data_IF_687512534749
#
_entry.id   IF_687512534749
#
_cell.length_a   1.000
_cell.length_b   1.000
_cell.length_c   1.000
_cell.angle_alpha   90.00
_cell.angle_beta   90.00
_cell.angle_gamma   90.00
#
_symmetry.space_group_name_H-M   'P 1'
#
loop_
_entity.id
_entity.type
_entity.pdbx_description
1 polymer ?
#
# COMPACT_ATOMS: atom_id res chain seq x y z
N UNK A 1 1.78 22.18 -7.54
CA UNK A 1 1.21 20.92 -7.09
C UNK A 1 0.15 20.97 -5.78
N UNK A 2 -0.99 20.80 -6.16
CA UNK A 2 -1.78 20.59 -5.29
C UNK A 2 -1.64 19.24 -4.01
N UNK A 3 -1.56 19.52 -2.95
CA UNK A 3 -1.36 18.25 -2.03
C UNK A 3 -2.38 17.48 -2.64
N UNK A 4 -2.59 16.01 -2.30
CA UNK A 4 -3.09 15.01 -2.05
C UNK A 4 -4.34 14.92 -0.76
N UNK A 5 -4.02 15.46 0.19
CA UNK A 5 -4.74 16.25 1.21
C UNK A 5 -5.39 17.25 1.37
N UNK A 6 -5.43 17.92 0.36
CA UNK A 6 -6.01 19.44 -0.16
C UNK A 6 -7.33 18.65 -1.28
N UNK A 7 -6.94 17.71 -1.75
CA UNK A 7 -8.26 17.68 -3.19
C UNK A 7 -8.83 16.38 -2.84
N UNK A 8 -7.98 15.30 -1.89
CA UNK A 8 -8.97 13.86 -2.18
C UNK A 8 -10.40 13.74 -0.86
N UNK A 9 -10.18 14.66 0.42
CA UNK A 9 -11.50 14.72 1.28
C UNK A 9 -12.74 15.76 0.24
N UNK A 10 -12.70 16.51 -0.56
CA UNK A 10 -13.27 16.85 -1.41
C UNK A 10 -14.07 15.74 -2.57
N UNK A 11 -12.75 15.29 -3.02
CA UNK A 11 -13.02 14.35 -4.08
C UNK A 11 -13.84 13.28 -3.28
N UNK A 12 -13.93 12.36 -2.11
CA UNK A 12 -14.68 11.54 -1.57
C UNK A 12 -15.87 12.59 -1.32
N UNK A 13 -16.15 13.64 -0.88
CA UNK A 13 -17.61 14.14 -0.63
C UNK A 13 -18.24 14.26 -2.12
N UNK A 14 -17.54 14.63 -2.94
CA UNK A 14 -18.72 14.85 -4.32
C UNK A 14 -18.39 13.21 -5.07
N UNK A 15 -18.20 12.48 -4.48
CA UNK A 15 -17.96 10.85 -5.41
C UNK A 15 -16.92 11.33 -6.38
N UNK A 16 -16.04 12.42 -7.04
CA UNK A 16 -14.97 12.12 -7.87
C UNK A 16 -13.88 11.50 -7.34
N UNK A 17 -13.43 11.07 -6.24
CA UNK A 17 -12.61 9.33 -6.17
C UNK A 17 -12.71 8.37 -6.59
N UNK A 18 -14.08 8.04 -7.08
CA UNK A 18 -14.05 7.07 -7.88
C UNK A 18 -13.78 6.80 -9.26
N UNK A 19 -13.73 7.94 -9.45
CA UNK A 19 -13.05 8.28 -10.98
C UNK A 19 -11.41 8.29 -10.88
N UNK A 20 -11.33 9.03 -10.05
CA UNK A 20 -9.26 9.27 -9.98
C UNK A 20 -9.08 7.72 -9.09
N UNK A 21 -9.61 6.82 -8.51
CA UNK A 21 -9.35 5.47 -8.32
C UNK A 21 -9.29 4.88 -10.01
N UNK A 22 -9.73 4.97 -10.56
CA UNK A 22 -10.02 4.17 -12.05
C UNK A 22 -8.86 4.32 -12.90
N UNK A 23 -8.45 5.79 -13.01
CA UNK A 23 -7.28 6.30 -13.90
C UNK A 23 -6.18 5.95 -12.73
N UNK A 24 -6.16 6.16 -12.06
CA UNK A 24 -4.60 5.88 -11.38
C UNK A 24 -4.58 4.22 -11.54
N UNK A 25 -5.47 3.29 -11.16
CA UNK A 25 -5.51 2.10 -11.52
C UNK A 25 -5.13 1.21 -12.81
N UNK A 26 -5.61 2.24 -13.79
CA UNK A 26 -5.70 1.83 -15.28
C UNK A 26 -4.10 2.70 -15.86
N UNK A 27 -3.55 3.49 -14.97
CA UNK A 27 -2.32 3.93 -14.86
C UNK A 27 -0.92 3.23 -14.91
N UNK A 28 -1.04 2.70 -13.74
CA UNK A 28 -0.54 1.30 -13.26
C UNK A 28 -0.61 0.55 -14.11
N UNK A 29 -1.63 -0.28 -14.51
CA UNK A 29 -1.42 -1.60 -15.39
C UNK A 29 -0.69 -1.38 -16.26
N UNK A 30 -0.99 -0.08 -17.29
CA UNK A 30 -0.31 0.24 -18.47
C UNK A 30 1.35 0.79 -17.88
N UNK A 31 1.39 1.15 -16.73
CA UNK A 31 2.93 1.52 -16.40
C UNK A 31 3.60 0.30 -16.47
N UNK A 32 3.13 -1.16 -15.48
CA UNK A 32 3.32 -2.24 -15.69
C UNK A 32 3.56 -2.99 -17.21
N UNK A 33 2.67 -3.07 -18.05
CA UNK A 33 2.69 -3.48 -19.28
C UNK A 33 3.75 -2.77 -20.21
N UNK A 34 3.96 -1.45 -19.98
CA UNK A 34 5.38 -0.94 -20.62
C UNK A 34 6.20 -1.31 -20.60
N UNK A 35 6.83 -1.55 -18.87
CA UNK A 35 7.69 -2.15 -18.33
C UNK A 35 8.41 -3.65 -19.06
N UNK A 36 7.03 -4.51 -19.28
CA UNK A 36 7.53 -5.69 -19.49
C UNK A 36 7.52 -5.77 -21.60
N UNK A 37 6.76 -4.43 -22.28
CA UNK A 37 7.15 -4.60 -23.20
C UNK A 37 8.72 -3.97 -23.83
N UNK A 38 9.08 -3.06 -22.90
CA UNK A 38 10.45 -2.73 -22.93
C UNK A 38 11.51 -3.82 -22.57
N UNK A 39 11.18 -5.24 -22.10
CA UNK A 39 11.80 -5.94 -21.27
C UNK A 39 12.66 -5.39 -20.19
N UNK A 40 11.97 -4.80 -19.62
CA UNK A 40 12.06 -4.40 -18.10
C UNK A 40 11.47 -5.17 -17.07
N UNK A 41 12.23 -5.80 -15.66
CA UNK A 41 11.78 -6.38 -14.77
C UNK A 41 11.09 -5.61 -14.35
N UNK A 42 9.86 -5.65 -14.45
CA UNK A 42 8.83 -4.93 -13.79
C UNK A 42 8.63 -5.40 -12.11
N UNK A 43 8.37 -4.06 -11.55
CA UNK A 43 8.39 -4.44 -9.72
C UNK A 43 6.26 -4.00 -9.98
N UNK A 44 5.91 -4.55 -8.31
CA UNK A 44 4.76 -4.01 -8.33
C UNK A 44 4.35 -2.98 -8.22
N UNK A 45 3.22 -2.57 -8.49
CA UNK A 45 2.65 -1.21 -8.08
C UNK A 45 1.63 -1.32 -7.12
N UNK A 46 1.29 -0.55 -6.04
CA UNK A 46 0.26 -0.81 -5.21
C UNK A 46 -0.71 0.62 -5.66
N UNK A 47 -1.49 0.13 -5.79
CA UNK A 47 -2.88 1.15 -5.27
C UNK A 47 -3.80 1.37 -4.77
N UNK A 48 -4.59 2.48 -4.10
CA UNK A 48 -5.42 2.22 -3.26
C UNK A 48 -7.17 2.24 -3.75
N UNK A 49 -7.45 1.60 -2.97
CA UNK A 49 -9.03 1.38 -3.23
C UNK A 49 -9.59 2.10 -2.37
N UNK A 50 -10.78 3.20 -2.66
CA UNK A 50 -11.46 3.80 -1.77
C UNK A 50 -12.25 3.58 -0.97
N UNK A 51 -12.84 3.89 -0.07
CA UNK A 51 -14.05 2.94 0.60
C UNK A 51 -15.29 2.92 -0.15
N UNK A 52 -15.52 4.44 -0.61
CA UNK A 52 -16.46 3.70 -1.86
C UNK A 52 -16.78 3.44 -2.57
N UNK A 53 -15.86 2.68 -3.38
CA UNK A 53 -15.59 1.81 -4.25
C UNK A 53 -16.55 0.35 -3.47
N UNK A 54 -15.62 0.19 -2.37
CA UNK A 54 -15.39 -1.34 -2.08
C UNK A 54 -17.32 -1.49 -1.68
N UNK A 55 -18.23 -0.30 -1.48
CA UNK A 55 -19.50 -0.45 -0.73
C UNK A 55 -20.36 -0.15 -2.27
N UNK A 56 -19.95 0.23 -3.41
CA UNK A 56 -20.64 0.70 -4.25
C UNK A 56 -20.68 -0.31 -5.83
N UNK A 57 -19.41 -0.71 -5.86
CA UNK A 57 -19.80 -1.61 -7.32
C UNK A 57 -18.62 -2.53 -6.56
N UNK A 58 -18.68 -3.91 -7.99
CA UNK A 58 -17.71 -4.92 -8.32
C UNK A 58 -16.33 -4.35 -8.44
N UNK A 59 -15.91 -4.01 -7.28
CA UNK A 59 -14.20 -4.04 -7.47
C UNK A 59 -13.49 -5.07 -7.89
N UNK A 60 -14.17 -6.06 -7.38
CA UNK A 60 -13.30 -7.44 -7.64
C UNK A 60 -13.27 -7.42 -9.52
N UNK A 61 -14.39 -7.24 -10.04
CA UNK A 61 -14.54 -7.68 -11.10
C UNK A 61 -13.63 -6.43 -11.78
N UNK A 62 -14.08 -5.72 -12.02
CA UNK A 62 -13.16 -3.68 -12.15
C UNK A 62 -11.76 -4.68 -12.52
N UNK A 63 -11.15 -4.62 -11.00
CA UNK A 63 -9.61 -4.92 -11.20
C UNK A 63 -9.08 -6.33 -11.89
N UNK A 64 -9.83 -7.55 -12.16
CA UNK A 64 -9.79 -8.55 -12.85
C UNK A 64 -9.61 -7.71 -14.41
N UNK A 65 -10.48 -7.01 -14.74
CA UNK A 65 -10.91 -6.59 -16.28
C UNK A 65 -9.36 -5.52 -16.55
N UNK A 66 -9.24 -4.84 -15.42
CA UNK A 66 -7.98 -4.05 -15.67
C UNK A 66 -6.48 -4.78 -16.40
N UNK A 67 -6.23 -5.84 -15.17
CA UNK A 67 -5.27 -6.59 -14.97
C UNK A 67 -5.14 -7.89 -16.88
N UNK A 68 -6.56 -8.02 -16.77
CA UNK A 68 -6.56 -9.05 -17.95
C UNK A 68 -6.27 -7.91 -19.19
N UNK A 69 -7.32 -6.78 -19.25
CA UNK A 69 -6.71 -5.77 -20.40
C UNK A 69 -5.60 -5.69 -20.66
N UNK A 70 -4.66 -5.10 -19.74
CA UNK A 70 -3.00 -4.68 -19.75
C UNK A 70 -2.48 -6.38 -20.04
N UNK A 71 -2.86 -7.15 -20.23
CA UNK A 71 -2.31 -8.43 -20.35
C UNK A 71 -1.19 -8.78 -18.65
N UNK A 72 -1.09 -8.40 -18.04
CA UNK A 72 -0.24 -8.01 -16.95
C UNK A 72 -0.03 -9.32 -15.59
N UNK A 73 1.31 -9.81 -15.20
CA UNK A 73 0.80 -10.72 -13.96
C UNK A 73 0.13 -10.12 -12.94
N UNK A 74 -0.96 -10.83 -12.12
CA UNK A 74 -1.70 -10.02 -11.16
C UNK A 74 -1.17 -9.54 -10.29
N UNK A 75 -0.06 -10.04 -9.76
CA UNK A 75 0.97 -10.22 -8.69
C UNK A 75 1.94 -8.56 -8.79
N UNK A 76 1.76 -8.58 -9.83
CA UNK A 76 2.24 -6.77 -9.81
C UNK A 76 1.11 -5.70 -9.88
N UNK A 77 -0.01 -5.85 -9.53
CA UNK A 77 -0.84 -4.94 -9.03
C UNK A 77 -1.19 -5.41 -7.85
N UNK A 78 -0.37 -4.48 -6.69
CA UNK A 78 -1.34 -4.74 -5.17
C UNK A 78 -1.95 -3.77 -4.99
N UNK A 79 -3.13 -4.22 -4.11
CA UNK A 79 -4.18 -2.95 -3.52
C UNK A 79 -4.01 -2.88 -2.35
N UNK A 80 -4.69 -1.69 -2.04
CA UNK A 80 -4.21 -0.67 -0.37
C UNK A 80 -5.59 -0.40 0.08
N UNK A 81 -6.03 -0.81 1.39
CA UNK A 81 -6.73 -0.50 1.81
C UNK A 81 -6.61 0.07 3.29
N UNK A 82 -7.36 1.48 3.63
CA UNK A 82 -6.97 1.74 4.48
C UNK A 82 -7.50 1.68 5.71
N UNK A 83 -6.61 1.91 7.08
CA UNK A 83 -7.71 1.05 8.26
C UNK A 83 -8.80 1.73 8.73
N UNK A 84 -9.33 2.97 8.47
CA UNK A 84 -10.49 3.84 8.06
C UNK A 84 -11.50 2.90 7.76
N UNK A 85 -11.34 2.16 7.16
CA UNK A 85 -12.24 1.43 5.84
C UNK A 85 -13.07 0.57 7.00
N UNK A 86 -12.43 0.24 7.99
CA UNK A 86 -13.64 -0.86 8.85
C UNK A 86 -14.75 -0.50 8.66
N UNK A 87 -15.58 -1.47 7.92
CA UNK A 87 -16.88 -1.27 7.44
C UNK A 87 -17.37 -2.87 7.14
N UNK A 88 -18.48 -3.15 7.18
CA UNK A 88 -19.78 -4.38 6.96
C UNK A 88 -18.88 -4.69 5.60
N UNK A 89 -18.60 -5.88 5.37
CA UNK A 89 -18.05 -6.42 3.75
C UNK A 89 -16.58 -6.08 3.21
N UNK A 90 -15.59 -5.19 4.19
CA UNK A 90 -14.15 -5.24 3.78
C UNK A 90 -13.71 -6.44 3.46
N UNK A 91 -14.11 -7.61 5.03
CA UNK A 91 -13.20 -8.79 4.78
C UNK A 91 -13.58 -9.55 3.69
N UNK A 92 -15.17 -9.67 3.05
CA UNK A 92 -15.56 -10.63 1.94
C UNK A 92 -14.61 -10.16 0.58
N UNK A 93 -14.63 -8.93 0.58
CA UNK A 93 -13.74 -8.19 -0.59
C UNK A 93 -12.27 -8.70 -0.68
N UNK A 94 -12.19 -8.67 0.43
CA UNK A 94 -10.39 -8.85 0.83
C UNK A 94 -10.45 -9.80 0.26
N UNK A 95 -11.24 -10.90 0.45
CA UNK A 95 -11.15 -12.18 0.64
C UNK A 95 -11.18 -12.55 -0.79
N UNK A 96 -11.93 -11.84 -1.45
CA UNK A 96 -12.48 -12.56 -2.99
C UNK A 96 -10.99 -11.82 -3.65
N UNK A 97 -10.46 -10.77 -3.33
CA UNK A 97 -9.48 -10.15 -4.20
C UNK A 97 -8.59 -11.22 -4.02
N UNK A 98 -8.08 -11.45 -2.87
CA UNK A 98 -7.11 -12.90 -2.42
C UNK A 98 -6.99 -14.23 -3.40
N UNK A 99 -8.66 -14.53 -3.13
CA UNK A 99 -8.63 -15.50 -3.94
C UNK A 99 -8.24 -15.47 -5.69
N UNK A 100 -8.64 -13.98 -5.99
CA UNK A 100 -8.15 -13.73 -7.78
C UNK A 100 -6.85 -13.74 -7.85
N UNK A 101 -5.76 -13.75 -6.88
CA UNK A 101 -4.43 -13.74 -6.58
C UNK A 101 -3.73 -12.50 -6.43
N UNK A 102 -4.94 -11.60 -5.99
CA UNK A 102 -4.06 -10.07 -6.03
C UNK A 102 -3.22 -10.34 -4.09
N UNK A 103 -2.26 -9.34 -4.16
CA UNK A 103 -2.20 -9.04 -2.62
C UNK A 103 -2.29 -8.07 -2.28
N UNK A 104 -2.80 -8.26 -0.94
CA UNK A 104 -3.69 -7.11 -0.03
C UNK A 104 -2.76 -6.44 0.81
N UNK A 105 -2.64 -5.18 0.93
CA UNK A 105 -1.94 -4.58 1.88
C UNK A 105 -3.41 -3.38 2.93
N UNK A 106 -2.78 -3.53 3.71
CA UNK A 106 -3.50 -2.82 4.26
C UNK A 106 -2.54 -1.49 5.11
N UNK A 107 -2.80 -0.27 5.13
CA UNK A 107 -2.56 1.11 4.87
C UNK A 107 -3.00 1.69 6.25
N UNK A 108 -2.13 2.70 6.37
CA UNK A 108 -1.97 3.53 7.66
C UNK A 108 -2.29 3.00 8.93
N UNK A 109 -1.80 2.00 9.14
CA UNK A 109 -2.16 0.81 10.28
C UNK A 109 -1.05 1.81 11.34
N UNK A 110 -1.88 2.54 12.40
CA UNK A 110 -1.75 3.41 13.67
C UNK A 110 -2.19 4.37 13.52
N UNK A 111 -2.75 5.03 12.58
CA UNK A 111 -3.40 6.33 12.60
C UNK A 111 -4.67 6.49 13.22
N UNK A 112 -5.27 5.44 12.91
CA UNK A 112 -6.77 5.03 14.38
C UNK A 112 -6.57 4.55 15.38
N UNK A 113 -7.91 3.91 15.54
CA UNK A 113 -8.41 3.13 16.79
C UNK A 113 -8.90 1.50 16.62
N UNK A 114 -9.02 1.48 15.52
CA UNK A 114 -9.56 0.03 14.59
C UNK A 114 -8.38 -0.92 14.34
N UNK A 115 -7.34 -0.96 14.03
CA UNK A 115 -5.95 -1.41 13.46
C UNK A 115 -6.06 -3.11 13.68
N UNK A 116 -6.34 -3.65 15.41
CA UNK A 116 -6.34 -4.44 15.65
C UNK A 116 -7.44 -5.61 15.30
N UNK A 117 -8.91 -4.83 15.38
CA UNK A 117 -9.90 -5.42 14.71
C UNK A 117 -9.92 -5.71 13.29
N UNK A 118 -9.52 -5.12 12.56
CA UNK A 118 -9.64 -5.64 11.04
C UNK A 118 -8.28 -6.28 10.84
N UNK A 119 -7.42 -6.30 11.32
CA UNK A 119 -6.42 -7.44 11.38
C UNK A 119 -6.73 -8.72 11.57
N UNK A 120 -7.88 -8.69 13.03
CA UNK A 120 -8.70 -10.04 13.66
C UNK A 120 -9.11 -10.57 12.37
N UNK A 121 -10.32 -9.26 11.79
CA UNK A 121 -11.06 -10.00 10.93
C UNK A 121 -10.95 -10.30 9.38
N UNK A 122 -9.67 -9.45 9.17
CA UNK A 122 -9.59 -9.59 7.73
C UNK A 122 -8.34 -10.22 7.41
N UNK A 123 -8.04 -10.53 6.06
CA UNK A 123 -6.57 -11.71 6.14
C UNK A 123 -5.93 -10.59 5.02
N UNK A 124 -5.18 -9.81 5.17
CA UNK A 124 -4.26 -9.06 4.49
C UNK A 124 -2.89 -9.83 4.20
N UNK A 125 -1.84 -9.58 3.47
CA UNK A 125 -0.57 -10.12 3.23
C UNK A 125 0.60 -9.10 3.49
N UNK A 126 -0.07 -7.76 3.84
CA UNK A 126 1.01 -6.87 4.07
C UNK A 126 0.71 -5.76 5.23
N UNK A 127 1.01 -5.40 6.06
CA UNK A 127 1.32 -4.48 6.80
C UNK A 127 1.82 -3.18 6.36
N UNK A 128 1.20 -1.82 6.71
CA UNK A 128 2.09 -0.72 5.95
C UNK A 128 2.03 0.34 7.13
N UNK A 129 2.73 0.31 8.09
CA UNK A 129 3.19 1.16 9.36
C UNK A 129 3.01 2.63 8.74
N UNK A 130 2.36 3.60 9.64
CA UNK A 130 2.28 4.82 9.09
C UNK A 130 3.37 5.59 9.79
N UNK A 131 3.58 6.73 9.01
CA UNK A 131 4.33 7.24 9.52
C UNK A 131 4.39 8.10 10.53
N UNK A 132 3.09 8.60 10.61
CA UNK A 132 2.93 9.23 12.27
C UNK A 132 3.24 8.25 13.26
N UNK A 133 2.48 7.22 13.03
CA UNK A 133 2.69 6.13 13.83
C UNK A 133 4.23 5.84 14.06
N UNK A 134 5.54 5.55 13.32
CA UNK A 134 6.69 5.96 13.64
C UNK A 134 7.27 6.84 14.34
N UNK A 135 7.19 8.46 13.70
CA UNK A 135 7.30 9.56 14.23
C UNK A 135 7.62 9.68 15.76
N UNK A 136 6.21 9.35 16.06
CA UNK A 136 5.57 9.23 17.52
C UNK A 136 6.12 8.25 18.32
N UNK A 137 5.96 7.37 18.17
CA UNK A 137 7.07 6.15 18.82
C UNK A 137 8.29 6.00 18.95
N UNK A 138 9.10 6.53 17.76
CA UNK A 138 10.50 6.08 18.03
C UNK A 138 10.77 7.51 18.85
N UNK A 139 10.55 8.35 19.42
CA UNK A 139 10.87 9.41 20.54
C UNK A 139 11.02 8.54 21.70
N UNK A 140 10.72 7.67 22.41
CA UNK A 140 10.70 7.02 23.52
C UNK A 140 10.95 5.63 23.49
N UNK A 141 11.67 5.18 24.60
CA UNK A 141 12.03 3.63 24.67
C UNK A 141 10.85 2.81 24.86
N UNK A 142 9.86 3.30 25.35
CA UNK A 142 8.28 2.72 25.44
C UNK A 142 7.80 2.74 23.98
N UNK A 143 7.87 3.57 23.18
CA UNK A 143 7.03 3.80 21.94
C UNK A 143 8.29 2.53 20.88
N UNK A 144 9.37 2.60 21.11
CA UNK A 144 10.38 1.83 20.67
C UNK A 144 10.00 0.00 20.42
N UNK A 145 9.43 -0.23 21.83
CA UNK A 145 9.26 -1.17 22.01
C UNK A 145 7.64 -1.91 21.79
N UNK A 146 6.73 -0.61 21.42
CA UNK A 146 5.34 -0.93 21.14
C UNK A 146 6.08 -1.24 19.74
N UNK A 147 6.33 -0.52 18.73
CA UNK A 147 6.77 -0.81 17.25
C UNK A 147 7.32 -2.25 17.45
N UNK A 148 8.77 -2.58 17.71
CA UNK A 148 9.05 -3.95 17.92
C UNK A 148 7.88 -4.64 17.93
N UNK A 149 6.87 -5.00 18.91
CA UNK A 149 5.90 -5.87 19.42
C UNK A 149 4.98 -6.02 18.45
N UNK A 150 4.54 -4.83 17.82
CA UNK A 150 3.92 -4.51 16.64
C UNK A 150 4.38 -5.31 15.09
N UNK A 151 5.58 -4.92 15.07
CA UNK A 151 6.60 -5.51 13.46
C UNK A 151 6.48 -7.36 14.53
N UNK A 152 6.84 -7.55 15.27
CA UNK A 152 7.17 -9.11 15.76
C UNK A 152 5.76 -9.77 15.66
N UNK A 153 4.50 -9.01 16.25
CA UNK A 153 2.87 -9.88 16.50
C UNK A 153 2.44 -9.83 14.85
N UNK A 154 2.93 -8.93 13.65
CA UNK A 154 2.45 -9.07 12.37
C UNK A 154 3.16 -10.12 11.24
N UNK A 155 4.29 -10.27 12.11
CA UNK A 155 5.09 -11.36 11.33
C UNK A 155 4.50 -12.84 11.74
N UNK A 156 4.48 -13.02 13.45
CA UNK A 156 3.77 -13.72 14.09
C UNK A 156 1.80 -14.63 13.03
N UNK A 157 1.69 -13.80 12.75
CA UNK A 157 0.54 -13.95 12.67
C UNK A 157 0.65 -13.92 10.63
N UNK A 158 1.71 -13.77 9.93
CA UNK A 158 1.98 -13.92 8.73
C UNK A 158 2.16 -12.70 7.26
N UNK A 159 2.24 -11.62 8.11
CA UNK A 159 1.80 -10.73 7.57
C UNK A 159 3.49 -9.76 6.87
N UNK A 160 3.78 -9.77 5.83
CA UNK A 160 4.48 -8.75 5.65
C UNK A 160 4.83 -7.26 5.80
N UNK A 161 5.74 -6.65 6.46
CA UNK A 161 5.81 -5.41 6.82
C UNK A 161 6.53 -4.63 6.07
N UNK A 162 5.75 -3.06 5.87
CA UNK A 162 6.52 -1.72 5.25
C UNK A 162 6.62 -0.65 6.32
N UNK A 163 7.95 -0.11 6.30
CA UNK A 163 7.50 1.20 7.15
C UNK A 163 7.73 2.61 6.34
N UNK A 164 6.70 2.97 6.79
CA UNK A 164 6.60 4.06 5.61
C UNK A 164 7.11 5.69 6.48
N UNK A 165 7.53 6.64 5.86
CA UNK A 165 7.68 7.81 5.98
C UNK A 165 9.51 7.61 6.97
N UNK A 166 10.15 6.35 6.56
CA UNK A 166 11.50 6.69 7.01
C UNK A 166 12.07 7.91 6.55
N UNK A 167 12.78 8.57 7.66
CA UNK A 167 13.46 10.18 7.25
C UNK A 167 15.10 9.75 7.80
N UNK A 168 15.15 9.00 8.82
CA UNK A 168 16.51 9.01 9.39
C UNK A 168 17.67 7.33 9.29
N UNK A 169 18.73 7.56 9.27
CA UNK A 169 19.25 6.13 9.71
C UNK A 169 19.37 5.20 10.69
N UNK A 170 18.78 6.16 12.13
CA UNK A 170 18.64 5.52 13.22
C UNK A 170 17.21 5.04 12.81
N UNK A 171 15.83 5.24 12.29
CA UNK A 171 15.27 4.41 11.99
C UNK A 171 15.13 3.37 11.36
N UNK A 172 16.04 3.40 10.09
CA UNK A 172 16.31 2.33 9.03
C UNK A 172 16.65 1.23 10.03
N UNK A 173 18.07 1.69 10.48
CA UNK A 173 18.50 0.63 11.44
C UNK A 173 17.30 -0.27 12.24
N UNK A 174 16.95 0.41 13.38
CA UNK A 174 16.05 0.22 14.44
C UNK A 174 14.95 -0.62 13.47
N UNK A 175 14.14 -0.43 12.47
CA UNK A 175 13.53 -1.14 11.65
C UNK A 175 14.01 -2.73 11.17
N UNK A 176 14.78 -2.45 10.60
CA UNK A 176 16.00 -3.60 10.12
C UNK A 176 16.03 -4.52 11.30
N UNK A 177 16.86 -3.66 12.63
CA UNK A 177 17.20 -4.84 13.81
C UNK A 177 15.56 -5.31 14.28
N UNK A 178 14.44 -4.82 14.25
CA UNK A 178 12.80 -5.71 14.61
C UNK A 178 12.44 -6.19 13.59
N UNK A 179 13.06 -6.82 12.44
CA UNK A 179 12.70 -7.47 11.39
C UNK A 179 11.84 -6.87 10.29
N UNK A 180 11.61 -5.24 10.36
CA UNK A 180 10.92 -5.09 9.00
C UNK A 180 11.49 -5.44 7.92
N UNK A 181 10.40 -5.52 6.97
CA UNK A 181 10.76 -6.33 5.45
C UNK A 181 11.09 -5.44 4.81
N UNK A 182 10.49 -4.26 4.57
CA UNK A 182 10.46 -2.87 3.21
C UNK A 182 10.42 -1.64 4.19
N UNK A 183 11.00 -1.06 4.16
CA UNK A 183 10.88 0.37 4.24
C UNK A 183 11.16 1.40 3.06
N UNK A 184 10.21 2.80 3.08
CA UNK A 184 10.34 3.74 2.59
C UNK A 184 10.07 4.78 2.85
N UNK A 185 10.78 6.04 2.12
CA UNK A 185 10.59 7.35 2.97
C UNK A 185 12.23 8.04 2.41
N UNK A 186 12.23 9.22 2.89
CA UNK A 186 12.79 10.37 2.81
C UNK A 186 14.55 10.27 2.53
N UNK A 187 14.46 9.06 3.71
CA UNK A 187 15.87 8.43 3.75
C UNK A 187 15.94 7.88 2.95
N UNK A 188 15.79 6.92 1.44
CA UNK A 188 15.80 6.06 0.48
C UNK A 188 15.72 7.26 -0.26
N UNK A 189 14.42 8.04 -0.92
CA UNK A 189 14.09 9.05 -2.19
C UNK A 189 13.12 9.56 -1.50
N UNK A 190 13.12 11.14 -1.99
CA UNK A 190 11.80 11.95 -2.70
C UNK A 190 10.74 11.30 -3.26
N UNK A 191 9.88 11.47 -3.54
CA UNK A 191 9.32 11.01 -4.47
C UNK A 191 9.66 11.79 -6.26
N UNK A 192 9.23 11.10 -6.84
CA UNK A 192 10.39 11.24 -8.53
C UNK A 192 9.55 11.49 -9.29
N UNK A 193 9.89 11.59 -10.84
CA UNK A 193 9.57 11.17 -11.32
C UNK A 193 8.94 9.95 -12.42
N UNK A 194 7.96 9.57 -12.50
CA UNK A 194 7.97 8.47 -13.68
C UNK A 194 9.14 8.15 -14.46
N UNK A 195 9.79 8.97 -15.40
CA UNK A 195 10.68 9.03 -16.02
C UNK A 195 12.37 8.68 -15.68
N UNK A 196 12.09 9.16 -14.28
CA UNK A 196 13.46 8.91 -12.95
C UNK A 196 13.52 7.53 -12.48
N UNK A 197 12.34 6.98 -12.09
CA UNK A 197 11.96 5.63 -11.59
C UNK A 197 12.16 4.92 -12.71
N UNK A 198 11.84 4.76 -13.59
CA UNK A 198 12.03 3.98 -14.92
C UNK A 198 13.75 4.05 -14.98
N UNK A 199 14.45 4.93 -15.06
CA UNK A 199 16.19 4.92 -14.75
C UNK A 199 16.74 4.23 -14.05
N UNK A 200 16.06 4.54 -13.16
CA UNK A 200 16.17 3.83 -11.80
C UNK A 200 15.87 2.28 -11.66
N UNK A 201 14.97 1.76 -12.30
CA UNK A 201 14.87 0.27 -12.22
C UNK A 201 15.41 -0.41 -13.20
N UNK A 202 16.04 0.26 -14.51
CA UNK A 202 16.93 -0.12 -15.23
C UNK A 202 18.24 -0.19 -15.09
N UNK A 203 18.56 0.34 -14.08
CA UNK A 203 19.89 0.39 -13.34
C UNK A 203 20.33 -0.89 -12.67
N UNK A 204 19.21 -1.10 -11.57
CA UNK A 204 19.27 -1.96 -10.62
C UNK A 204 19.48 -3.06 -11.34
N UNK A 205 18.38 -3.65 -12.39
CA UNK A 205 18.23 -4.50 -13.10
C UNK A 205 19.74 -5.08 -14.12
N UNK A 206 21.07 -4.06 -14.36
CA UNK A 206 21.85 -4.46 -14.99
C UNK A 206 22.53 -5.44 -13.84
#
# INVERSE_FOLDING_TARGET
MISPADFVPVFEENGFILKLDQIIWESACRKIREWIDKGIEPVPISVNISREYIHTFDVVGEMLHLVNKYDIPIKLLELEITETTDSEGVSDVVQKMKDAGFTMLMDDFGSGYSSLNMLQKTQFDVLKIDRGFLSEFMESSRGRKIISHTISMSRDIGLDIIAEGVETPEQASFLSDCGCDSAQGFYYSKPITQEEFDKMLVEVNK
#
